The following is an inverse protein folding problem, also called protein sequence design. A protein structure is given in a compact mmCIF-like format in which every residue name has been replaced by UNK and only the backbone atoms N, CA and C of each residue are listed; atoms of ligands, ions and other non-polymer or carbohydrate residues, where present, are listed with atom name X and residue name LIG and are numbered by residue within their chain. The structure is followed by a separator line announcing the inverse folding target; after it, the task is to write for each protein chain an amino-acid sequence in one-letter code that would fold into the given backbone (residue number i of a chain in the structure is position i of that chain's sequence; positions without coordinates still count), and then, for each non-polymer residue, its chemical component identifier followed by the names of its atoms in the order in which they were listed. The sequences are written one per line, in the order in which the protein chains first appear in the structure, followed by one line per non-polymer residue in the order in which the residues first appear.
data_IF_691966006603
#
_entry.id   IF_691966006603
#
_cell.length_a   1.000
_cell.length_b   1.000
_cell.length_c   1.000
_cell.angle_alpha   90.00
_cell.angle_beta   90.00
_cell.angle_gamma   90.00
#
_symmetry.space_group_name_H-M   'P 1'
#
loop_
_entity.id
_entity.type
_entity.pdbx_description
1 polymer ?
#
# COMPACT_ATOMS: atom_id res chain seq x y z
N UNK A 1 -56.45 -16.99 -53.44
CA UNK A 1 -56.66 -15.75 -52.99
C UNK A 1 -55.81 -16.17 -51.44
N UNK A 2 -54.50 -16.28 -51.42
CA UNK A 2 -54.05 -16.58 -50.25
C UNK A 2 -53.07 -15.24 -49.84
N UNK A 3 -53.67 -14.96 -48.94
CA UNK A 3 -53.14 -13.71 -48.00
C UNK A 3 -51.92 -14.27 -47.15
N UNK A 4 -50.34 -14.06 -47.31
CA UNK A 4 -49.62 -14.64 -46.38
C UNK A 4 -49.18 -13.60 -45.38
N UNK A 5 -49.78 -13.48 -44.43
CA UNK A 5 -48.95 -12.48 -42.98
C UNK A 5 -48.11 -12.87 -42.47
N UNK A 6 -46.63 -12.17 -42.92
CA UNK A 6 -45.59 -12.22 -42.40
C UNK A 6 -45.51 -11.93 -41.29
N UNK A 7 -45.41 -12.60 -40.11
CA UNK A 7 -45.82 -12.20 -38.79
C UNK A 7 -43.70 -11.63 -38.70
N UNK A 8 -43.46 -10.66 -38.61
CA UNK A 8 -42.17 -10.39 -38.46
C UNK A 8 -41.71 -10.91 -36.49
N UNK A 9 -41.24 -11.42 -36.43
CA UNK A 9 -41.06 -11.89 -35.10
C UNK A 9 -39.61 -11.12 -34.71
N UNK A 10 -39.54 -9.77 -34.00
CA UNK A 10 -38.20 -9.19 -33.56
C UNK A 10 -37.72 -9.63 -32.64
N UNK A 11 -36.94 -10.82 -32.42
CA UNK A 11 -35.78 -11.04 -31.65
C UNK A 11 -35.35 -9.97 -31.12
N UNK A 12 -35.90 -9.66 -30.00
CA UNK A 12 -34.61 -8.32 -29.02
C UNK A 12 -33.83 -9.54 -28.74
N UNK A 13 -32.66 -9.84 -29.40
CA UNK A 13 -31.39 -9.91 -28.48
C UNK A 13 -30.96 -9.15 -27.66
N UNK A 14 -31.24 -9.23 -26.52
CA UNK A 14 -30.42 -8.37 -25.75
C UNK A 14 -28.84 -8.69 -25.35
N UNK A 15 -28.21 -7.69 -26.26
CA UNK A 15 -26.98 -7.94 -26.16
C UNK A 15 -26.57 -7.37 -24.91
N UNK A 16 -26.44 -8.40 -23.83
CA UNK A 16 -25.46 -8.28 -22.62
C UNK A 16 -23.90 -7.83 -23.05
N UNK A 17 -23.83 -5.77 -23.27
CA UNK A 17 -22.73 -5.59 -23.45
C UNK A 17 -21.94 -5.67 -22.11
N UNK A 18 -21.47 -6.48 -21.98
CA UNK A 18 -20.07 -6.79 -21.08
C UNK A 18 -19.21 -5.69 -20.59
N UNK A 19 -20.40 -4.74 -19.54
CA UNK A 19 -19.43 -3.82 -19.20
C UNK A 19 -17.69 -3.97 -18.79
N UNK A 20 -17.18 -3.44 -19.64
CA UNK A 20 -16.15 -4.26 -18.84
C UNK A 20 -15.64 -2.86 -17.29
N UNK A 21 -16.18 -3.62 -16.54
CA UNK A 21 -16.43 -3.11 -15.14
C UNK A 21 -14.71 -2.94 -14.27
N UNK A 22 -13.48 -3.02 -15.01
CA UNK A 22 -12.65 -3.29 -14.97
C UNK A 22 -11.67 -1.50 -14.30
N UNK A 23 -12.00 -0.50 -15.46
CA UNK A 23 -11.58 0.69 -15.46
C UNK A 23 -12.18 1.42 -14.14
N UNK A 24 -13.95 1.26 -14.24
CA UNK A 24 -14.92 1.71 -12.78
C UNK A 24 -14.15 1.23 -11.54
N UNK A 25 -13.83 -0.12 -11.67
CA UNK A 25 -13.34 -0.56 -10.16
C UNK A 25 -11.63 0.07 -9.56
N UNK A 26 -10.72 0.77 -10.58
CA UNK A 26 -9.98 0.96 -10.53
C UNK A 26 -10.04 2.63 -9.74
N UNK A 27 -11.22 3.24 -10.84
CA UNK A 27 -11.27 4.53 -10.25
C UNK A 27 -11.89 4.62 -9.04
N UNK A 28 -13.04 3.78 -8.60
CA UNK A 28 -13.52 3.68 -7.06
C UNK A 28 -12.39 3.10 -6.06
N UNK A 29 -11.35 2.21 -6.85
CA UNK A 29 -10.30 2.45 -5.72
C UNK A 29 -9.36 3.79 -5.09
N UNK A 30 -9.12 4.74 -6.50
CA UNK A 30 -8.30 5.36 -6.53
C UNK A 30 -9.03 6.55 -5.74
N UNK A 31 -10.54 6.39 -5.69
CA UNK A 31 -11.47 7.52 -4.49
C UNK A 31 -11.20 7.14 -3.13
N UNK A 32 -11.03 5.34 -3.18
CA UNK A 32 -10.88 5.15 -1.51
C UNK A 32 -9.40 5.57 -1.05
N UNK A 33 -8.18 5.63 -1.97
CA UNK A 33 -7.00 5.96 -1.50
C UNK A 33 -6.76 7.39 -1.28
N UNK A 34 -8.01 8.39 -1.94
CA UNK A 34 -8.40 9.56 -1.41
C UNK A 34 -8.31 10.27 -0.27
N UNK A 35 -9.19 9.01 0.19
CA UNK A 35 -9.53 9.10 1.62
C UNK A 35 -8.38 8.73 2.60
N UNK A 36 -7.91 7.96 2.55
CA UNK A 36 -7.02 7.40 3.35
C UNK A 36 -5.47 8.83 3.24
N UNK A 37 -5.35 9.29 2.19
CA UNK A 37 -4.35 10.41 2.06
C UNK A 37 -4.86 11.49 3.29
N UNK A 38 -6.60 11.78 3.13
CA UNK A 38 -7.00 12.68 4.20
C UNK A 38 -6.77 12.05 5.98
N UNK A 39 -6.68 10.84 5.49
CA UNK A 39 -6.54 9.99 6.77
C UNK A 39 -4.92 10.42 7.44
N UNK A 40 -3.75 10.41 7.06
CA UNK A 40 -2.85 10.53 6.60
C UNK A 40 -2.09 12.15 7.15
N UNK A 41 -2.84 12.76 5.98
CA UNK A 41 -2.59 14.02 6.77
C UNK A 41 -3.51 14.94 7.80
N UNK A 42 -4.14 14.37 8.27
CA UNK A 42 -4.55 14.45 10.07
C UNK A 42 -3.74 13.69 10.83
N UNK A 43 -2.55 12.50 10.51
CA UNK A 43 -1.91 12.23 11.47
C UNK A 43 -0.75 13.01 10.97
N UNK A 44 -0.19 13.63 10.14
CA UNK A 44 0.94 14.22 10.11
C UNK A 44 0.98 16.01 11.09
N UNK A 45 -0.26 16.04 10.81
CA UNK A 45 -0.80 17.61 11.52
C UNK A 45 -1.04 17.14 12.74
N UNK A 46 -1.34 16.44 13.37
CA UNK A 46 -1.31 15.80 14.82
C UNK A 46 0.23 15.81 15.52
N UNK A 47 0.98 14.83 14.64
CA UNK A 47 2.38 14.62 14.85
C UNK A 47 2.61 15.90 14.70
N UNK A 48 2.77 17.36 14.05
CA UNK A 48 3.19 18.53 13.80
C UNK A 48 2.92 19.71 14.59
N UNK A 49 2.26 19.36 15.53
CA UNK A 49 1.36 19.98 16.55
C UNK A 49 2.18 19.31 18.16
N UNK A 50 2.17 17.89 18.42
CA UNK A 50 2.67 17.16 18.91
C UNK A 50 4.43 17.02 19.01
N UNK A 51 4.91 17.23 18.09
CA UNK A 51 6.12 17.43 17.80
C UNK A 51 7.45 17.94 19.27
N UNK A 52 7.12 18.78 19.36
CA UNK A 52 7.48 19.67 20.74
C UNK A 52 6.78 19.38 22.23
N UNK A 53 6.25 18.48 22.01
CA UNK A 53 5.16 17.84 23.55
C UNK A 53 6.28 16.58 24.37
N UNK A 54 7.12 16.51 24.46
CA UNK A 54 8.08 15.61 25.08
C UNK A 54 8.15 15.48 26.20
N UNK A 55 7.22 16.30 27.11
CA UNK A 55 6.96 15.86 28.80
C UNK A 55 8.38 16.00 29.32
N UNK A 56 9.46 16.22 29.02
CA UNK A 56 11.10 16.12 29.34
C UNK A 56 11.37 14.90 29.06
N UNK A 57 11.04 13.97 28.40
CA UNK A 57 11.90 12.81 27.70
C UNK A 57 12.22 13.31 26.08
N UNK A 58 13.00 12.35 25.84
CA UNK A 58 13.79 12.24 24.89
C UNK A 58 13.05 12.51 23.36
N UNK A 59 14.02 13.64 22.94
CA UNK A 59 13.77 14.47 21.50
C UNK A 59 13.98 13.26 20.26
N UNK A 60 13.51 13.16 18.90
CA UNK A 60 13.98 12.89 18.28
C UNK A 60 15.13 12.59 17.63
N UNK A 61 16.29 13.34 17.72
CA UNK A 61 17.52 13.77 17.69
C UNK A 61 18.31 12.44 18.86
N UNK A 62 17.63 12.22 20.16
CA UNK A 62 18.21 11.24 20.94
C UNK A 62 17.48 9.64 20.55
N UNK A 63 16.86 9.56 20.00
CA UNK A 63 15.76 8.21 19.29
C UNK A 63 16.43 7.82 18.14
N UNK A 64 16.64 8.63 17.30
CA UNK A 64 16.32 8.19 15.79
C UNK A 64 17.52 8.19 15.19
N UNK A 65 17.58 6.67 14.92
CA UNK A 65 18.94 6.12 13.74
C UNK A 65 19.10 6.25 12.24
N UNK A 66 19.31 7.91 11.83
CA UNK A 66 19.10 7.87 10.74
C UNK A 66 19.70 6.40 9.80
N UNK A 67 21.17 6.19 9.96
CA UNK A 67 21.02 5.15 8.97
C UNK A 67 20.50 3.78 8.95
N UNK A 68 19.63 2.96 9.92
CA UNK A 68 18.52 1.86 9.93
C UNK A 68 17.64 2.74 9.76
N UNK A 69 16.67 3.63 9.49
CA UNK A 69 15.57 3.94 8.48
C UNK A 69 15.98 4.31 7.39
N UNK A 70 17.31 4.60 6.38
CA UNK A 70 17.67 5.14 5.49
C UNK A 70 17.50 3.32 4.59
N UNK A 71 17.84 2.40 5.90
CA UNK A 71 17.65 0.72 4.88
C UNK A 71 16.34 0.66 4.98
N UNK A 72 15.40 1.29 5.92
CA UNK A 72 14.11 0.71 5.54
C UNK A 72 13.45 1.19 4.53
N UNK A 73 14.07 1.99 4.17
CA UNK A 73 13.35 3.37 2.85
C UNK A 73 14.12 2.57 1.89
N UNK A 74 15.49 2.19 1.64
CA UNK A 74 16.11 1.69 0.49
C UNK A 74 15.18 0.05 0.79
N UNK A 75 15.08 -0.79 1.33
CA UNK A 75 13.97 -1.76 1.01
C UNK A 75 12.53 -1.48 0.07
N UNK A 76 11.96 -0.22 0.78
CA UNK A 76 10.37 -0.29 0.08
C UNK A 76 10.50 0.50 -1.21
N UNK A 77 11.75 1.15 -1.35
CA UNK A 77 12.13 1.65 -2.80
C UNK A 77 12.62 0.59 -4.12
N UNK A 78 13.18 -0.46 -3.17
CA UNK A 78 13.94 -1.64 -4.03
C UNK A 78 12.31 -2.86 -4.59
N UNK A 79 11.27 -2.54 -3.37
CA UNK A 79 10.11 -3.10 -3.30
C UNK A 79 9.04 -2.40 -4.55
N UNK A 80 9.12 -1.23 -4.55
CA UNK A 80 8.20 -0.50 -5.54
C UNK A 80 8.82 -0.74 -6.63
N UNK A 81 10.25 -0.50 -6.99
CA UNK A 81 10.70 -1.12 -8.62
C UNK A 81 10.41 -2.56 -8.46
N UNK A 82 10.83 -3.51 -7.77
CA UNK A 82 10.03 -5.16 -7.92
C UNK A 82 8.70 -4.96 -8.40
N UNK A 83 8.23 -4.37 -7.90
CA UNK A 83 6.52 -4.20 -8.10
C UNK A 83 6.10 -3.45 -9.28
N UNK A 84 6.80 -2.45 -10.18
CA UNK A 84 6.63 -1.85 -11.85
C UNK A 84 7.25 -3.02 -12.38
N UNK A 85 8.32 -3.92 -12.26
CA UNK A 85 8.89 -5.08 -13.10
C UNK A 85 7.64 -6.27 -12.99
N UNK A 86 6.68 -6.60 -11.84
CA UNK A 86 5.93 -7.52 -11.72
C UNK A 86 4.82 -6.86 -12.63
N UNK A 87 4.24 -5.73 -13.01
CA UNK A 87 3.23 -5.37 -13.53
C UNK A 87 3.75 -4.91 -15.19
N UNK A 88 4.82 -4.99 -15.82
CA UNK A 88 5.20 -4.59 -17.29
C UNK A 88 5.20 -5.87 -17.40
N UNK A 89 5.45 -7.66 -16.31
CA UNK A 89 5.72 -8.42 -17.00
C UNK A 89 4.12 -9.12 -16.88
N UNK A 90 3.37 -8.63 -16.23
CA UNK A 90 1.50 -8.75 -16.61
C UNK A 90 1.08 -8.28 -17.76
N UNK A 91 1.98 -7.10 -18.34
CA UNK A 91 1.25 -6.75 -19.75
C UNK A 91 2.24 -7.65 -20.81
N UNK A 92 3.25 -8.39 -20.30
CA UNK A 92 4.09 -9.55 -21.35
C UNK A 92 3.18 -11.18 -21.22
N UNK A 93 2.01 -11.10 -20.59
CA UNK A 93 1.23 -12.24 -20.21
C UNK A 93 1.87 -13.52 -19.67
N UNK A 94 3.17 -12.97 -19.07
CA UNK A 94 4.51 -14.47 -18.40
C UNK A 94 3.49 -14.09 -17.14
N UNK A 95 2.52 -15.23 -16.39
CA UNK A 95 2.23 -15.71 -15.22
C UNK A 95 3.47 -15.69 -14.50
N UNK A 96 4.52 -16.44 -14.76
CA UNK A 96 5.75 -16.96 -14.22
C UNK A 96 6.31 -15.79 -13.23
N UNK A 97 7.43 -14.91 -14.33
CA UNK A 97 7.62 -13.85 -14.15
C UNK A 97 6.93 -12.38 -13.08
N UNK A 98 5.57 -12.40 -13.34
CA UNK A 98 4.41 -12.11 -12.39
C UNK A 98 4.56 -12.24 -11.27
N UNK A 99 4.79 -13.69 -10.73
CA UNK A 99 4.74 -14.11 -9.26
C UNK A 99 6.22 -14.39 -8.83
N UNK A 100 7.19 -14.51 -9.70
CA UNK A 100 8.49 -14.24 -9.04
C UNK A 100 8.72 -12.91 -8.57
N UNK A 101 8.55 -11.47 -9.62
CA UNK A 101 8.60 -10.42 -9.15
C UNK A 101 7.78 -9.87 -8.17
N UNK A 102 6.73 -10.38 -8.11
CA UNK A 102 5.69 -9.98 -6.52
C UNK A 102 6.18 -10.91 -5.38
N UNK A 103 6.42 -11.95 -5.07
CA UNK A 103 7.61 -12.27 -4.60
C UNK A 103 8.62 -12.14 -3.26
N UNK A 104 9.49 -11.14 -4.70
CA UNK A 104 10.52 -10.45 -4.35
C UNK A 104 10.03 -9.14 -3.82
N UNK A 105 9.17 -8.61 -4.13
CA UNK A 105 8.91 -7.62 -3.58
C UNK A 105 7.39 -7.26 -1.97
N UNK A 106 7.41 -8.44 -2.17
CA UNK A 106 6.32 -9.13 -0.75
C UNK A 106 7.60 -9.43 0.30
N UNK A 107 8.78 -10.24 -0.81
CA UNK A 107 10.22 -10.32 0.78
C UNK A 107 10.88 -9.10 1.08
N UNK A 108 10.75 -7.89 0.34
CA UNK A 108 11.44 -6.62 0.25
C UNK A 108 10.07 -5.82 1.92
N UNK A 109 9.13 -6.09 1.17
CA UNK A 109 7.83 -5.34 2.25
C UNK A 109 8.01 -6.14 3.36
N UNK A 110 7.76 -7.17 3.70
CA UNK A 110 8.60 -8.34 4.73
C UNK A 110 9.37 -7.54 5.62
N UNK A 111 10.46 -7.70 4.99
CA UNK A 111 11.78 -6.93 5.69
C UNK A 111 11.69 -5.69 6.15
N UNK A 112 10.99 -4.86 5.31
CA UNK A 112 10.89 -3.66 5.74
C UNK A 112 10.06 -3.45 7.30
N UNK A 113 8.81 -4.01 7.50
CA UNK A 113 7.79 -4.69 8.86
C UNK A 113 8.56 -5.38 9.75
N UNK A 114 9.61 -6.19 8.97
CA UNK A 114 10.60 -6.60 10.04
C UNK A 114 11.14 -5.72 10.92
N UNK A 115 11.72 -5.22 10.27
CA UNK A 115 13.17 -4.14 10.67
C UNK A 115 12.00 -2.80 11.68
N UNK A 116 10.92 -2.36 11.37
CA UNK A 116 9.82 -1.51 12.20
C UNK A 116 9.49 -1.92 13.31
N UNK A 117 9.02 -3.38 13.12
CA UNK A 117 8.89 -4.04 14.62
C UNK A 117 9.78 -4.04 15.37
N UNK A 118 10.72 -4.47 15.00
CA UNK A 118 11.99 -4.33 15.43
C UNK A 118 12.41 -2.90 16.27
N UNK A 119 12.38 -1.86 15.79
CA UNK A 119 12.61 -0.45 15.80
C UNK A 119 11.22 -0.18 17.14
N UNK A 120 10.34 -0.47 16.80
CA UNK A 120 9.20 -0.21 18.02
C UNK A 120 9.24 -1.43 19.16
N UNK A 121 9.96 -1.91 18.95
CA UNK A 121 9.59 -3.40 19.97
C UNK A 121 11.24 -2.65 21.11
N UNK A 122 12.62 -2.63 20.61
CA UNK A 122 13.34 -1.50 20.82
C UNK A 122 13.19 -0.46 21.42
N UNK A 123 12.09 0.22 21.31
CA UNK A 123 11.95 1.73 22.40
C UNK A 123 11.00 1.67 23.23
N UNK A 124 10.13 0.68 23.36
CA UNK A 124 9.11 0.13 23.99
C UNK A 124 9.77 -0.48 25.19
N UNK A 125 11.18 -1.10 25.40
CA UNK A 125 11.81 -1.80 26.10
C UNK A 125 12.99 -0.33 26.98
N UNK A 126 13.10 0.58 25.66
CA UNK A 126 13.70 1.25 26.66
C UNK A 126 13.06 2.56 27.15
N UNK A 127 11.86 1.88 27.50
CA UNK A 127 10.70 2.77 28.36
C UNK A 127 10.02 3.84 27.49
N UNK A 128 9.90 4.35 25.95
CA UNK A 128 9.88 5.18 25.35
C UNK A 128 8.63 4.75 24.70
N UNK A 129 7.84 4.34 25.30
CA UNK A 129 6.29 3.50 25.00
C UNK A 129 5.42 4.50 24.91
N UNK A 130 4.22 4.92 23.89
CA UNK A 130 3.02 5.62 23.39
C UNK A 130 2.65 6.60 24.52
N UNK A 131 2.56 5.93 25.85
CA UNK A 131 1.99 6.71 26.98
C UNK A 131 2.73 7.66 27.34
N UNK A 132 3.61 7.68 26.98
CA UNK A 132 4.81 8.55 28.15
C UNK A 132 5.05 9.82 27.36
N UNK A 133 5.22 10.37 26.47
CA UNK A 133 4.33 12.07 26.19
C UNK A 133 3.78 11.92 24.98
N UNK A 134 3.00 12.92 24.71
CA UNK A 134 2.50 13.51 23.20
C UNK A 134 3.48 13.16 22.26
N UNK A 135 4.87 13.60 22.12
CA UNK A 135 5.76 13.45 20.50
C UNK A 135 5.20 12.11 20.58
N UNK A 136 5.71 11.01 21.72
CA UNK A 136 5.68 9.25 21.17
C UNK A 136 4.15 8.59 20.60
N UNK A 137 3.48 9.32 21.32
CA UNK A 137 1.58 9.36 20.98
C UNK A 137 1.44 9.19 19.67
N UNK A 138 2.04 10.63 19.03
CA UNK A 138 1.96 10.94 17.74
C UNK A 138 2.55 10.17 16.87
N UNK A 139 4.01 9.89 17.29
CA UNK A 139 5.59 8.80 16.58
C UNK A 139 4.44 7.58 16.23
N UNK A 140 4.06 6.92 17.10
CA UNK A 140 3.59 5.73 16.90
C UNK A 140 2.17 5.38 16.61
N UNK A 141 1.52 6.54 16.26
CA UNK A 141 0.02 6.51 15.96
C UNK A 141 0.58 6.71 14.11
N UNK A 142 1.35 7.33 13.99
CA UNK A 142 1.60 7.73 12.63
C UNK A 142 2.44 6.67 12.15
N UNK A 143 3.45 6.13 12.23
CA UNK A 143 4.35 5.10 11.68
C UNK A 143 3.54 3.90 11.92
N UNK A 144 2.80 3.26 13.41
CA UNK A 144 2.56 2.35 13.24
C UNK A 144 0.92 2.02 12.59
N UNK A 145 0.42 3.19 11.94
CA UNK A 145 -0.81 3.27 11.00
C UNK A 145 -0.19 3.10 9.55
N UNK A 146 0.90 3.00 9.48
CA UNK A 146 1.76 3.23 7.73
C UNK A 146 1.87 1.86 7.86
N UNK A 147 2.61 1.32 9.06
CA UNK A 147 2.84 -0.04 9.01
C UNK A 147 2.23 -1.33 9.11
N UNK A 148 0.87 -0.95 9.46
CA UNK A 148 -0.56 -1.53 9.22
C UNK A 148 -1.31 -1.89 8.08
N UNK A 149 -0.85 -0.84 7.37
CA UNK A 149 -1.23 -0.12 5.66
C UNK A 149 -0.53 -1.02 4.93
N UNK A 150 1.08 -1.33 4.78
CA UNK A 150 1.77 -2.05 4.40
C UNK A 150 1.64 -3.47 4.80
N UNK A 151 1.00 -4.10 5.73
CA UNK A 151 0.79 -4.87 6.19
C UNK A 151 -0.21 -5.52 5.73
N UNK A 152 -0.74 -4.78 5.69
CA UNK A 152 -2.43 -5.51 4.89
C UNK A 152 -2.20 -5.54 3.16
N UNK A 153 -1.42 -4.56 2.70
CA UNK A 153 -0.73 -4.89 1.47
C UNK A 153 -0.29 -6.10 1.30
N UNK A 154 0.50 -6.49 1.82
CA UNK A 154 1.72 -7.49 2.68
C UNK A 154 0.53 -8.87 1.90
N UNK A 155 -0.42 -9.11 3.21
CA UNK A 155 -1.58 -10.28 3.07
C UNK A 155 -2.43 -10.02 1.76
N UNK A 156 -2.53 -8.91 1.22
CA UNK A 156 -3.09 -8.76 0.25
C UNK A 156 -2.35 -9.40 -1.59
N UNK A 157 -1.12 -8.94 -1.38
CA UNK A 157 -0.36 -9.54 -2.54
C UNK A 157 -0.04 -10.76 -2.15
N UNK A 158 0.25 -11.50 -1.08
CA UNK A 158 0.35 -13.03 -0.86
C UNK A 158 -0.96 -14.02 -1.63
N UNK A 159 -2.37 -13.30 -1.11
CA UNK A 159 -3.34 -13.75 -1.50
C UNK A 159 -3.46 -13.66 -3.16
N UNK A 160 -3.21 -12.76 -3.62
CA UNK A 160 -3.33 -12.24 -5.15
C UNK A 160 -2.39 -13.52 -5.65
N UNK A 161 -0.67 -13.72 -5.01
CA UNK A 161 0.12 -14.81 -5.81
C UNK A 161 -0.80 -15.79 -5.64
N UNK A 162 -0.90 -16.28 -4.75
CA UNK A 162 -1.97 -17.16 -4.19
C UNK A 162 -2.98 -17.78 -5.64
N UNK A 163 -3.82 -16.50 -5.88
CA UNK A 163 -4.79 -16.69 -7.08
C UNK A 163 -4.30 -16.55 -8.13
N UNK A 164 -3.08 -15.90 -8.51
CA UNK A 164 -2.56 -16.27 -9.92
C UNK A 164 -1.70 -17.35 -10.04
N UNK A 165 -1.31 -18.33 -8.95
CA UNK A 165 -0.64 -19.28 -9.30
C UNK A 165 -1.61 -20.54 -9.79
N UNK A 166 -3.15 -20.45 -9.23
CA UNK A 166 -3.85 -21.36 -9.02
C UNK A 166 -4.76 -21.37 -10.76
N UNK A 167 -5.34 -19.43 -10.70
CA UNK A 167 -6.04 -18.87 -11.34
C UNK A 167 -5.77 -18.62 -13.46
N UNK A 168 -4.44 -18.42 -13.19
CA UNK A 168 -3.72 -17.34 -14.03
C UNK A 168 -3.67 -15.74 -14.20
N UNK A 169 -3.62 -15.47 -15.11
CA UNK A 169 -3.66 -13.93 -15.60
C UNK A 169 -5.02 -13.55 -15.89
N UNK A 170 -6.04 -13.57 -15.79
CA UNK A 170 -7.26 -13.57 -15.83
C UNK A 170 -7.60 -11.77 -15.89
N UNK A 171 -8.59 -11.48 -16.80
CA UNK A 171 -9.10 -9.96 -15.88
C UNK A 171 -9.02 -9.52 -15.03
N UNK A 172 -10.19 -10.25 -14.30
CA UNK A 172 -9.74 -10.13 -12.18
C UNK A 172 -9.32 -10.01 -11.75
N UNK A 173 -7.81 -10.77 -12.05
CA UNK A 173 -6.29 -10.76 -11.09
C UNK A 173 -5.58 -9.64 -12.07
N UNK A 174 -5.72 -9.15 -13.15
CA UNK A 174 -5.05 -7.64 -13.83
C UNK A 174 -5.62 -6.27 -12.67
N UNK A 175 -6.84 -6.65 -13.04
CA UNK A 175 -7.36 -5.42 -12.24
C UNK A 175 -7.14 -5.27 -10.94
N UNK A 176 -6.67 -6.31 -9.86
CA UNK A 176 -6.53 -6.79 -8.58
C UNK A 176 -4.96 -6.12 -8.56
N UNK A 177 -3.99 -6.31 -9.59
CA UNK A 177 -2.90 -6.13 -9.70
C UNK A 177 -2.74 -4.57 -9.78
N UNK A 178 -3.50 -3.91 -10.61
CA UNK A 178 -3.66 -2.54 -10.66
C UNK A 178 -3.90 -2.08 -9.49
N UNK A 179 -4.98 -2.23 -9.06
CA UNK A 179 -5.53 -1.64 -7.51
C UNK A 179 -4.20 -1.80 -6.42
N UNK A 180 -3.56 -2.94 -6.26
CA UNK A 180 -2.78 -3.66 -5.78
C UNK A 180 -1.46 -2.63 -5.84
N UNK A 181 -1.09 -2.39 -7.33
CA UNK A 181 -0.28 -1.07 -7.60
C UNK A 181 -0.36 0.06 -6.85
N UNK A 182 -1.45 0.46 -7.14
CA UNK A 182 -1.69 1.85 -6.75
C UNK A 182 -1.71 2.13 -5.16
N UNK A 183 -1.97 1.40 -4.66
CA UNK A 183 -2.12 1.17 -3.21
C UNK A 183 -0.47 1.05 -2.72
N UNK A 184 0.46 -0.06 -3.49
CA UNK A 184 1.65 0.03 -2.82
C UNK A 184 2.23 1.11 -2.98
N UNK A 185 2.26 1.84 -4.15
CA UNK A 185 3.01 2.93 -4.58
C UNK A 185 2.39 4.13 -4.04
N UNK A 186 1.12 4.19 -3.49
CA UNK A 186 1.16 5.36 -2.57
C UNK A 186 1.38 4.88 -0.86
N UNK A 187 1.75 3.73 -0.84
CA UNK A 187 2.47 3.40 0.72
C UNK A 187 3.95 4.11 0.68
N UNK A 188 4.55 3.81 -0.55
CA UNK A 188 5.82 4.50 -0.93
C UNK A 188 5.97 6.15 -0.71
N UNK A 189 4.96 6.84 -1.40
CA UNK A 189 4.44 7.95 -1.62
C UNK A 189 4.54 9.17 0.27
N UNK A 190 3.73 8.15 1.25
CA UNK A 190 3.36 8.33 2.32
C UNK A 190 4.61 8.01 3.25
N UNK A 191 5.35 6.73 2.69
CA UNK A 191 6.51 6.24 3.73
C UNK A 191 7.69 7.82 3.64
N UNK A 192 7.97 8.35 2.08
CA UNK A 192 8.89 8.93 1.91
C UNK A 192 8.52 10.04 2.56
N UNK A 193 7.39 10.65 3.05
CA UNK A 193 6.77 12.15 4.02
C UNK A 193 7.03 11.85 5.05
N UNK A 194 6.71 10.77 5.75
CA UNK A 194 6.99 9.69 7.30
C UNK A 194 8.66 10.20 7.38
N UNK A 195 10.07 9.35 6.74
CA UNK A 195 10.99 10.10 6.54
C UNK A 195 11.33 11.09 6.77
N UNK A 196 11.06 11.91 5.89
CA UNK A 196 11.19 13.37 5.26
C UNK A 196 10.61 14.06 6.68
N UNK A 197 9.51 14.04 7.20
CA UNK A 197 8.79 15.20 8.10
C UNK A 197 9.22 14.37 9.54
N UNK A 198 9.38 12.97 9.74
CA UNK A 198 9.49 12.54 11.35
C UNK A 198 11.11 12.65 11.36
N UNK A 199 11.47 11.81 10.81
CA UNK A 199 13.13 11.06 11.48
C UNK A 199 14.31 12.06 10.57
N UNK A 200 13.80 12.50 9.48
CA UNK A 200 14.91 13.67 9.04
C UNK A 200 15.17 15.18 9.59
N UNK A 201 13.63 15.82 9.60
CA UNK A 201 13.63 17.17 10.46
C UNK A 201 13.43 16.57 11.61
N UNK A 202 13.28 15.69 12.45
CA UNK A 202 13.62 15.00 13.90
C UNK A 202 14.74 14.99 14.26
N UNK A 203 15.48 14.66 13.79
CA UNK A 203 16.98 14.16 13.91
C UNK A 203 17.81 15.80 13.21
N UNK A 204 17.07 17.07 13.37
CA UNK A 204 17.92 18.21 13.23
C UNK A 204 17.95 18.89 14.33
#
# INVERSE_FOLDING_TARGET
MATDTLTHSTAHAHEHAHHDTGPTKVFGFWIYLMSDCILFCCLFATYAVLVNGTAGGPTGKDIFELPFVLVETALLLFSSITYGMAAIAMYKNNKSQVVSWLALTWLFGAGFIGMEIYEFHHLIMEGFGPDRSGFLSAFFALVGTHGLHVTSGLIWMAVLMFQISRRGLTSTNRTRIMCLSLFWHFLDVVWICVFSVVYLMGAM
#
